data_IF_139713517300
#
_entry.id   IF_139713517300
#
_cell.length_a   1.000
_cell.length_b   1.000
_cell.length_c   1.000
_cell.angle_alpha   90.00
_cell.angle_beta   90.00
_cell.angle_gamma   90.00
#
_symmetry.space_group_name_H-M   'P 1'
#
loop_
_entity.id
_entity.type
_entity.pdbx_description
1 polymer ?
#
# COMPACT_ATOMS: atom_id res chain seq x y z
N UNK A 1 -17.47 -14.48 51.12
CA UNK A 1 -18.36 -14.61 49.73
C UNK A 1 -17.86 -14.37 48.81
N UNK A 2 -16.79 -14.54 47.92
CA UNK A 2 -15.93 -14.08 46.79
C UNK A 2 -15.86 -14.68 45.79
N UNK A 3 -16.18 -16.29 45.90
CA UNK A 3 -16.26 -17.43 44.91
C UNK A 3 -17.32 -17.56 44.00
N UNK A 4 -18.35 -17.04 44.28
CA UNK A 4 -20.00 -17.35 43.31
C UNK A 4 -19.17 -16.47 42.17
N UNK A 5 -18.89 -15.07 42.79
CA UNK A 5 -18.76 -14.36 41.12
C UNK A 5 -17.50 -14.81 40.40
N UNK A 6 -16.63 -15.24 40.75
CA UNK A 6 -15.31 -15.79 39.80
C UNK A 6 -15.66 -17.21 39.47
N UNK A 7 -16.31 -18.03 39.71
CA UNK A 7 -16.89 -19.21 38.99
C UNK A 7 -17.85 -18.82 37.97
N UNK A 8 -18.42 -17.77 38.11
CA UNK A 8 -19.52 -16.98 37.16
C UNK A 8 -18.99 -16.47 35.91
N UNK A 9 -17.68 -15.28 36.09
CA UNK A 9 -16.87 -15.04 35.17
C UNK A 9 -16.05 -16.24 34.28
N UNK A 10 -15.47 -16.77 35.11
CA UNK A 10 -14.53 -18.35 34.95
C UNK A 10 -15.74 -19.28 33.56
N UNK A 11 -17.26 -19.33 33.84
CA UNK A 11 -17.91 -20.15 32.80
C UNK A 11 -18.04 -19.12 31.98
N UNK A 12 -18.44 -17.81 32.32
CA UNK A 12 -18.14 -17.46 31.00
C UNK A 12 -17.27 -16.93 29.28
N UNK A 13 -16.28 -16.96 30.16
CA UNK A 13 -14.97 -16.62 29.72
C UNK A 13 -14.98 -18.14 29.24
N UNK A 14 -14.81 -19.47 29.41
CA UNK A 14 -14.72 -20.55 28.85
C UNK A 14 -16.20 -20.69 27.60
N UNK A 15 -17.39 -20.42 27.89
CA UNK A 15 -18.48 -20.55 26.99
C UNK A 15 -17.91 -19.94 25.89
N UNK A 16 -17.57 -18.09 25.86
CA UNK A 16 -17.21 -17.55 25.05
C UNK A 16 -15.63 -18.06 24.26
N UNK A 17 -14.47 -18.62 24.59
CA UNK A 17 -13.85 -19.02 24.10
C UNK A 17 -14.02 -20.45 23.23
N UNK A 18 -15.11 -21.44 23.93
CA UNK A 18 -15.64 -22.52 23.03
C UNK A 18 -16.28 -21.82 21.84
N UNK A 19 -16.94 -21.04 21.96
CA UNK A 19 -17.90 -20.92 20.95
C UNK A 19 -17.22 -20.37 19.69
N UNK A 20 -15.64 -19.56 20.48
CA UNK A 20 -14.57 -19.13 19.18
C UNK A 20 -13.92 -20.20 18.69
N UNK A 21 -13.66 -21.35 19.31
CA UNK A 21 -13.56 -22.40 18.90
C UNK A 21 -13.84 -23.29 17.52
N UNK A 22 -15.20 -23.41 18.05
CA UNK A 22 -16.30 -24.17 17.31
C UNK A 22 -16.40 -23.48 15.88
N UNK A 23 -16.05 -22.51 15.90
CA UNK A 23 -16.21 -22.03 14.34
C UNK A 23 -14.80 -22.06 13.28
N UNK A 24 -14.11 -22.66 13.46
CA UNK A 24 -12.59 -22.76 12.86
C UNK A 24 -12.53 -24.13 12.57
N UNK A 25 -13.33 -25.14 13.24
CA UNK A 25 -12.27 -26.70 13.02
C UNK A 25 -13.65 -27.59 12.47
N UNK A 26 -14.55 -27.15 11.30
CA UNK A 26 -15.80 -28.26 10.97
C UNK A 26 -15.20 -28.17 9.57
N UNK A 27 -14.07 -27.77 8.92
CA UNK A 27 -14.04 -27.95 7.29
C UNK A 27 -12.71 -28.70 6.84
N UNK A 28 -11.77 -29.95 8.28
CA UNK A 28 -11.10 -30.93 7.86
C UNK A 28 -11.25 -32.08 8.08
N UNK A 29 -12.03 -32.96 7.10
CA UNK A 29 -12.60 -33.54 7.05
C UNK A 29 -13.75 -34.18 6.58
N UNK A 30 -14.13 -34.22 5.59
CA UNK A 30 -15.26 -35.39 5.07
C UNK A 30 -15.37 -35.60 3.31
N UNK A 31 -14.42 -36.30 2.59
CA UNK A 31 -15.41 -36.88 1.41
C UNK A 31 -15.08 -36.20 0.12
N UNK A 32 -14.06 -36.48 -0.57
CA UNK A 32 -14.79 -36.24 -1.76
C UNK A 32 -15.77 -37.00 -2.59
N UNK A 33 -16.12 -36.38 -3.37
CA UNK A 33 -17.70 -36.93 -4.38
C UNK A 33 -18.23 -36.20 -4.24
N UNK A 34 -18.71 -34.73 -4.88
CA UNK A 34 -20.22 -34.78 -5.98
C UNK A 34 -20.00 -32.80 -5.49
N UNK A 35 -19.44 -32.90 -7.06
CA UNK A 35 -19.41 -31.59 -7.74
C UNK A 35 -20.63 -31.16 -8.62
N UNK A 36 -21.71 -30.56 -8.66
CA UNK A 36 -22.48 -29.44 -8.99
C UNK A 36 -23.72 -29.55 -8.35
N UNK A 37 -24.52 -28.46 -8.56
CA UNK A 37 -24.43 -27.02 -9.02
C UNK A 37 -24.63 -25.84 -7.77
N UNK A 38 -24.64 -25.24 -7.47
CA UNK A 38 -25.17 -24.07 -7.06
C UNK A 38 -24.69 -22.40 -7.11
N UNK A 39 -25.02 -21.47 -8.43
CA UNK A 39 -24.59 -20.42 -9.19
C UNK A 39 -23.30 -20.17 -9.27
N UNK A 40 -22.39 -21.05 -10.60
CA UNK A 40 -21.73 -20.35 -11.12
C UNK A 40 -22.40 -18.72 -11.10
N UNK A 41 -21.79 -18.06 -10.81
CA UNK A 41 -21.63 -16.14 -11.41
C UNK A 41 -21.45 -16.08 -12.99
N UNK A 42 -22.34 -16.39 -13.89
CA UNK A 42 -21.73 -16.26 -15.24
C UNK A 42 -20.97 -14.85 -14.82
N UNK A 43 -19.85 -14.88 -14.80
CA UNK A 43 -19.16 -13.91 -15.26
C UNK A 43 -18.79 -14.25 -16.58
N UNK A 44 -19.93 -13.07 -16.99
CA UNK A 44 -20.21 -12.39 -18.59
C UNK A 44 -18.42 -12.35 -18.90
N UNK A 45 -18.16 -13.29 -19.49
CA UNK A 45 -16.92 -13.20 -20.46
C UNK A 45 -16.82 -11.48 -21.15
N UNK A 46 -16.12 -10.67 -20.77
CA UNK A 46 -16.00 -9.68 -21.34
C UNK A 46 -15.46 -9.67 -22.75
N UNK A 47 -16.22 -9.25 -24.06
CA UNK A 47 -15.25 -9.70 -25.39
C UNK A 47 -13.65 -8.91 -25.49
N UNK A 48 -13.02 -9.56 -25.85
CA UNK A 48 -11.62 -9.40 -25.95
C UNK A 48 -11.53 -7.63 -26.90
N UNK A 49 -10.61 -6.95 -25.96
CA UNK A 49 -10.33 -5.66 -26.49
C UNK A 49 -10.37 -5.87 -28.16
N UNK A 50 -10.56 -5.29 -29.18
CA UNK A 50 -10.68 -5.14 -30.38
C UNK A 50 -8.95 -4.38 -31.04
N UNK A 51 -8.25 -5.39 -31.62
CA UNK A 51 -7.01 -4.37 -32.47
C UNK A 51 -7.03 -2.83 -32.13
N UNK A 52 -6.04 -2.62 -32.26
CA UNK A 52 -5.68 -0.47 -32.03
C UNK A 52 -6.08 -0.16 -33.14
N UNK A 53 -6.76 0.44 -33.16
CA UNK A 53 -6.54 1.41 -34.59
C UNK A 53 -5.08 2.22 -35.37
N UNK A 54 -4.69 1.84 -36.20
CA UNK A 54 -3.91 2.78 -36.88
C UNK A 54 -3.80 4.20 -36.31
N UNK A 55 -2.38 4.44 -35.99
CA UNK A 55 -1.78 5.72 -36.25
C UNK A 55 -2.89 7.11 -36.56
N UNK A 56 -3.34 7.74 -35.60
CA UNK A 56 -4.00 9.23 -35.69
C UNK A 56 -2.37 9.67 -35.07
N UNK A 57 -2.10 10.95 -36.09
CA UNK A 57 -1.15 11.88 -35.76
C UNK A 57 -1.22 12.50 -34.04
N UNK A 58 0.01 13.25 -33.22
CA UNK A 58 -0.15 13.68 -32.29
C UNK A 58 -0.44 14.81 -31.90
N UNK A 59 -1.87 14.97 -31.16
CA UNK A 59 -2.13 16.85 -31.57
C UNK A 59 -1.30 17.42 -30.75
N UNK A 60 -1.25 18.81 -31.26
CA UNK A 60 0.01 19.99 -30.79
C UNK A 60 -0.32 20.36 -29.03
N UNK A 61 1.18 20.55 -28.34
CA UNK A 61 1.12 20.99 -27.31
C UNK A 61 0.83 22.14 -27.14
N UNK A 62 -0.11 21.99 -25.46
CA UNK A 62 -1.03 22.82 -25.08
C UNK A 62 -0.19 23.93 -25.23
N UNK A 63 -0.67 25.34 -25.25
CA UNK A 63 0.00 26.60 -24.78
C UNK A 63 0.25 26.79 -23.80
N UNK A 64 1.54 27.59 -23.23
CA UNK A 64 1.89 27.61 -21.50
C UNK A 64 0.59 28.16 -20.81
N UNK A 65 0.26 27.56 -19.92
CA UNK A 65 0.11 27.92 -18.57
C UNK A 65 0.08 29.01 -18.10
N UNK A 66 0.47 30.51 -18.08
CA UNK A 66 1.06 31.25 -17.02
C UNK A 66 0.58 31.02 -15.70
N UNK A 67 1.34 30.96 -14.66
CA UNK A 67 1.06 31.19 -13.50
C UNK A 67 -0.03 32.42 -13.31
N UNK A 68 -1.23 32.03 -12.00
CA UNK A 68 -1.63 33.76 -11.16
C UNK A 68 -0.41 33.74 -10.13
N UNK A 69 -0.40 35.15 -10.08
CA UNK A 69 0.07 35.47 -9.07
C UNK A 69 -0.19 35.30 -7.48
N UNK A 70 0.59 34.44 -6.54
CA UNK A 70 -0.34 34.30 -5.53
C UNK A 70 -0.31 35.77 -4.64
N UNK A 71 -1.85 35.77 -4.12
CA UNK A 71 -2.11 37.51 -3.28
C UNK A 71 -1.23 36.90 -2.03
N UNK A 72 -1.01 38.42 -1.18
CA UNK A 72 0.27 38.45 -0.30
C UNK A 72 0.06 37.54 1.06
N UNK A 73 1.59 37.04 1.78
CA UNK A 73 1.51 36.55 2.99
C UNK A 73 0.90 37.87 3.95
N UNK A 74 -0.15 36.95 4.60
CA UNK A 74 -0.73 37.84 6.07
C UNK A 74 0.59 36.95 6.85
N UNK A 75 1.34 37.13 7.15
CA UNK A 75 2.88 37.14 8.85
C UNK A 75 1.71 36.51 10.00
N UNK A 76 1.88 35.50 10.16
CA UNK A 76 1.64 35.05 11.78
C UNK A 76 2.74 34.40 12.32
N UNK A 77 3.17 34.90 13.58
CA UNK A 77 4.42 34.68 14.51
C UNK A 77 5.34 33.80 13.64
N UNK A 78 7.02 34.23 14.43
CA UNK A 78 8.24 33.81 14.10
C UNK A 78 7.99 31.93 14.06
N UNK A 79 8.57 31.41 12.93
CA UNK A 79 8.74 29.37 13.33
C UNK A 79 9.38 29.52 14.60
N UNK A 80 9.24 28.51 15.48
CA UNK A 80 9.92 28.29 16.55
C UNK A 80 11.06 27.70 15.89
N UNK A 81 12.59 28.27 16.67
CA UNK A 81 13.39 27.97 16.68
C UNK A 81 13.79 26.52 15.32
N UNK A 82 14.27 26.45 14.25
CA UNK A 82 14.31 24.55 14.14
C UNK A 82 15.00 23.89 14.82
N UNK A 83 14.59 22.87 14.98
CA UNK A 83 15.33 21.65 15.72
C UNK A 83 16.42 21.61 14.68
N UNK A 84 17.06 21.86 14.61
CA UNK A 84 18.26 21.76 13.93
C UNK A 84 18.61 20.14 14.57
N UNK A 85 18.48 19.42 14.45
CA UNK A 85 19.03 17.88 14.77
C UNK A 85 20.10 17.87 13.86
N UNK A 86 21.77 17.55 14.40
CA UNK A 86 22.34 17.60 13.17
C UNK A 86 22.49 17.06 12.32
N UNK A 87 23.70 17.47 11.20
CA UNK A 87 23.58 16.53 9.44
C UNK A 87 23.17 15.27 9.98
N UNK A 88 22.19 14.70 8.85
CA UNK A 88 21.56 13.36 8.90
C UNK A 88 23.14 12.36 8.59
N UNK A 89 23.26 11.39 9.21
CA UNK A 89 24.08 10.59 9.42
C UNK A 89 23.84 9.82 7.80
N UNK A 90 25.02 9.82 7.12
CA UNK A 90 24.98 8.84 5.92
C UNK A 90 23.64 8.14 5.91
N UNK A 91 22.86 8.16 4.61
CA UNK A 91 21.58 7.83 4.55
C UNK A 91 21.96 6.13 4.98
N UNK A 92 21.66 5.35 6.16
CA UNK A 92 21.34 4.02 6.22
C UNK A 92 20.19 3.35 5.93
N UNK A 93 20.43 2.54 5.14
CA UNK A 93 19.13 1.83 4.73
C UNK A 93 18.30 1.73 5.40
N UNK A 94 17.34 2.36 5.31
CA UNK A 94 15.52 2.40 6.42
C UNK A 94 15.62 0.82 6.59
N UNK A 95 14.96 0.65 8.45
CA UNK A 95 15.04 -0.60 8.88
C UNK A 95 13.74 -1.37 9.22
N UNK A 96 12.75 -0.03 9.21
CA UNK A 96 11.32 -0.57 9.54
C UNK A 96 10.71 0.76 9.08
N UNK A 97 9.27 0.65 9.19
CA UNK A 97 8.42 1.34 8.21
C UNK A 97 8.44 2.99 8.73
N UNK A 98 8.41 3.30 9.79
CA UNK A 98 8.63 4.24 10.55
C UNK A 98 9.63 5.45 9.35
N UNK A 99 10.84 4.55 9.17
CA UNK A 99 11.68 5.07 8.71
C UNK A 99 11.56 5.60 6.71
N UNK A 100 10.97 3.91 6.45
CA UNK A 100 10.17 4.12 5.11
C UNK A 100 9.25 5.28 4.43
N UNK A 101 8.47 5.99 5.74
CA UNK A 101 7.40 6.71 5.22
C UNK A 101 7.89 7.97 4.91
N UNK A 102 8.74 8.40 5.46
CA UNK A 102 9.47 9.90 4.76
C UNK A 102 9.69 9.76 4.23
N UNK A 103 10.19 8.80 3.24
CA UNK A 103 11.36 8.68 1.78
C UNK A 103 10.22 8.23 0.98
N UNK A 104 8.83 7.13 1.30
CA UNK A 104 7.92 6.97 0.48
C UNK A 104 6.99 8.63 0.13
N UNK A 105 6.72 9.09 1.24
CA UNK A 105 6.06 10.77 0.78
C UNK A 105 6.90 11.37 -0.27
N UNK A 106 7.85 11.24 0.07
CA UNK A 106 9.14 12.02 -1.45
C UNK A 106 8.86 11.39 -2.60
N UNK A 107 8.90 9.98 -2.69
CA UNK A 107 8.94 9.30 -3.99
C UNK A 107 7.45 9.28 -4.42
N UNK A 108 6.11 9.41 -4.04
CA UNK A 108 5.35 9.68 -3.94
C UNK A 108 4.75 10.97 -4.31
N UNK A 109 5.35 11.90 -4.01
CA UNK A 109 4.90 13.56 -3.70
C UNK A 109 3.66 13.89 -5.23
N UNK A 110 4.24 13.33 -6.36
CA UNK A 110 4.32 13.66 -7.68
C UNK A 110 3.12 12.26 -8.64
N UNK A 111 3.52 11.62 -7.94
CA UNK A 111 2.29 10.16 -7.96
C UNK A 111 0.84 10.42 -8.14
N UNK A 112 0.08 10.34 -9.50
CA UNK A 112 -1.55 10.73 -9.76
C UNK A 112 -2.17 10.29 -8.27
N UNK A 113 -2.26 8.72 -8.13
CA UNK A 113 -2.24 7.67 -6.73
C UNK A 113 -1.88 8.26 -5.79
N UNK A 114 -1.82 9.36 -5.10
CA UNK A 114 -0.80 8.81 -4.19
C UNK A 114 -0.98 7.97 -2.84
N UNK A 115 -1.80 7.90 -2.55
CA UNK A 115 -2.42 5.98 -1.47
C UNK A 115 -2.14 5.31 -2.12
N UNK A 116 -2.38 5.02 -3.10
CA UNK A 116 -1.40 3.39 -3.65
C UNK A 116 -0.12 3.64 -4.02
N UNK A 117 0.00 4.66 -4.13
CA UNK A 117 1.70 4.78 -4.31
C UNK A 117 2.53 4.78 -3.44
N UNK A 118 1.75 5.18 -1.64
CA UNK A 118 2.57 5.24 -0.85
C UNK A 118 2.17 3.40 0.06
N UNK A 119 1.16 3.28 -0.22
CA UNK A 119 1.39 1.45 0.46
C UNK A 119 2.11 0.88 -0.81
N UNK A 120 2.09 0.75 -1.50
CA UNK A 120 3.24 0.27 -2.52
C UNK A 120 4.56 0.34 -2.42
N UNK A 121 4.94 1.51 -2.22
CA UNK A 121 6.44 2.22 -1.50
C UNK A 121 6.42 1.36 -0.34
N UNK A 122 5.87 1.55 0.50
CA UNK A 122 5.99 0.85 2.06
C UNK A 122 6.35 -0.61 1.72
N UNK A 123 5.36 -1.21 1.08
CA UNK A 123 5.37 -2.76 1.59
C UNK A 123 6.76 -3.03 0.29
N UNK A 124 7.62 -2.34 -0.42
CA UNK A 124 8.04 -2.35 -1.32
C UNK A 124 10.26 -1.78 0.09
N UNK A 125 9.59 -0.85 0.37
CA UNK A 125 10.68 -0.28 1.12
C UNK A 125 10.97 -1.61 2.53
N UNK A 126 10.06 -2.19 2.88
CA UNK A 126 10.13 -2.78 4.38
C UNK A 126 10.95 -4.47 4.00
N UNK A 127 10.63 -4.67 2.90
CA UNK A 127 10.62 -6.09 1.77
C UNK A 127 12.81 -5.55 1.80
N UNK A 128 13.12 -4.30 0.96
CA UNK A 128 14.05 -4.21 0.27
C UNK A 128 15.04 -3.35 1.03
N UNK A 129 14.48 -2.92 1.94
CA UNK A 129 14.94 -1.97 3.00
C UNK A 129 15.85 -0.58 2.22
N UNK A 130 15.37 -0.01 1.25
CA UNK A 130 15.57 1.02 0.79
C UNK A 130 14.60 1.76 -0.51
N UNK A 131 14.33 2.78 -0.81
CA UNK A 131 13.21 3.46 -1.13
C UNK A 131 14.42 4.57 -2.69
N UNK A 132 14.13 4.37 -4.00
CA UNK A 132 15.06 5.05 -4.70
C UNK A 132 14.67 6.83 -4.25
N UNK A 133 16.12 7.57 -4.76
CA UNK A 133 16.07 8.87 -4.71
C UNK A 133 15.21 9.74 -5.59
N UNK A 134 14.12 10.72 -5.63
CA UNK A 134 13.33 11.06 -6.36
C UNK A 134 11.99 10.76 -6.79
N UNK A 135 11.13 10.91 -7.49
CA UNK A 135 9.49 10.59 -7.45
C UNK A 135 9.89 9.58 -8.75
N UNK A 136 10.91 9.77 -9.87
CA UNK A 136 10.60 8.36 -10.73
C UNK A 136 12.29 8.26 -11.06
N UNK A 137 11.82 6.81 -11.82
CA UNK A 137 12.91 6.22 -12.17
C UNK A 137 14.26 5.91 -10.81
N UNK A 138 15.04 5.80 -11.01
CA UNK A 138 16.80 5.21 -10.07
C UNK A 138 16.24 4.20 -9.43
N UNK A 139 15.05 3.03 -9.88
CA UNK A 139 15.27 1.96 -9.21
C UNK A 139 16.27 1.42 -9.18
N UNK A 140 17.30 1.17 -10.07
CA UNK A 140 18.59 0.41 -9.81
C UNK A 140 19.24 0.88 -8.56
N UNK A 141 19.14 2.09 -8.16
CA UNK A 141 20.01 2.29 -6.80
C UNK A 141 19.21 1.36 -5.72
N UNK A 142 18.50 0.89 -5.70
CA UNK A 142 17.30 0.02 -4.67
C UNK A 142 17.86 -1.61 -5.42
N UNK A 143 18.50 -1.79 -6.00
CA UNK A 143 18.77 -3.39 -7.09
C UNK A 143 17.79 -4.00 -7.35
N UNK A 144 17.83 -5.12 -7.67
CA UNK A 144 16.97 -6.28 -7.62
C UNK A 144 15.88 -6.45 -7.41
N UNK A 145 15.89 -5.76 -5.86
CA UNK A 145 14.79 -6.30 -5.06
C UNK A 145 13.29 -5.27 -5.33
N UNK A 146 14.06 -4.25 -5.32
CA UNK A 146 12.92 -2.92 -5.55
C UNK A 146 12.68 -2.74 -7.56
N UNK A 147 13.27 -3.29 -8.01
CA UNK A 147 13.22 -2.81 -9.75
C UNK A 147 12.45 -4.20 -9.93
N UNK A 148 12.58 -5.35 -9.45
CA UNK A 148 11.81 -6.57 -10.25
C UNK A 148 10.92 -7.29 -9.65
N UNK A 149 10.55 -6.47 -8.18
CA UNK A 149 9.71 -7.23 -7.82
C UNK A 149 8.42 -6.57 -8.49
N UNK A 150 7.44 -8.14 -8.62
CA UNK A 150 5.85 -7.95 -9.20
C UNK A 150 5.41 -8.35 -8.27
N UNK A 151 3.75 -7.93 -9.06
CA UNK A 151 2.42 -8.24 -8.47
C UNK A 151 2.45 -9.67 -9.06
N UNK A 152 1.18 -10.09 -8.82
CA UNK A 152 0.44 -11.72 -9.41
C UNK A 152 0.49 -11.76 -11.03
N UNK A 153 0.21 -10.37 -11.40
CA UNK A 153 -0.13 -10.20 -12.39
C UNK A 153 0.93 -10.12 -13.62
N UNK A 154 2.27 -9.72 -13.35
CA UNK A 154 3.40 -9.51 -13.58
C UNK A 154 3.89 -8.38 -13.59
N UNK A 155 2.74 -7.04 -13.35
CA UNK A 155 3.61 -6.40 -13.56
C UNK A 155 4.12 -5.28 -12.52
N UNK A 156 5.00 -4.62 -12.39
CA UNK A 156 5.95 -3.73 -11.73
C UNK A 156 5.05 -3.57 -10.23
N UNK A 157 5.18 -4.09 -9.29
CA UNK A 157 4.76 -3.81 -7.78
C UNK A 157 5.39 -2.31 -7.00
N UNK A 158 6.25 -1.91 -7.63
CA UNK A 158 6.82 -0.73 -6.79
C UNK A 158 7.25 -0.12 -7.28
N UNK A 159 6.83 1.55 -6.83
CA UNK A 159 6.68 3.00 -7.88
C UNK A 159 7.95 3.13 -8.49
#
# INVERSE_FOLDING_TARGET
MASKAVLLVLACFLLVNTRVSAEWEEEILIQGDKINPVAIRTYKSSPPPANPPLIATAPPPPPPVTAPANPPLIATAPPPPPLVTAPAPPPHPPRNREECTPLCVVRCKDHSRKNLCLRACLTCCERCKCVPPGQYGNTEKCGPCYSRMTTRGGKLKCP
#
